data_IF_489896666750
#
_entry.id   IF_489896666750
#
_cell.length_a   1.000
_cell.length_b   1.000
_cell.length_c   1.000
_cell.angle_alpha   90.00
_cell.angle_beta   90.00
_cell.angle_gamma   90.00
#
_symmetry.space_group_name_H-M   'P 1'
#
loop_
_entity.id
_entity.type
_entity.pdbx_description
1 polymer ?
#
# COMPACT_ATOMS: atom_id res chain seq x y z
N UNK A 1 23.22 -16.24 -5.18
CA UNK A 1 22.61 -16.89 -4.64
C UNK A 1 23.39 -18.40 -4.99
N UNK A 2 23.01 -19.53 -3.75
CA UNK A 2 23.75 -20.59 -3.60
C UNK A 2 22.74 -21.71 -3.43
N UNK A 3 22.82 -22.68 -4.06
CA UNK A 3 21.70 -23.96 -4.49
C UNK A 3 22.02 -24.73 -3.57
N UNK A 4 21.48 -25.44 -2.94
CA UNK A 4 21.75 -26.22 -1.87
C UNK A 4 21.09 -28.44 -2.48
N UNK A 5 21.58 -29.09 -1.94
CA UNK A 5 21.37 -30.37 -2.46
C UNK A 5 20.15 -30.94 -2.86
N UNK A 6 19.17 -29.93 -2.65
CA UNK A 6 17.67 -30.24 -2.38
C UNK A 6 16.70 -29.40 -3.71
N UNK A 7 17.94 -28.43 -4.25
CA UNK A 7 17.53 -27.38 -5.11
C UNK A 7 16.93 -26.62 -5.12
N UNK A 8 17.03 -25.67 -3.62
CA UNK A 8 16.85 -24.44 -2.99
C UNK A 8 17.69 -23.52 -3.24
N UNK A 9 17.57 -22.48 -3.57
CA UNK A 9 17.86 -21.21 -4.22
C UNK A 9 18.41 -20.06 -2.58
N UNK A 10 19.81 -19.73 -1.93
CA UNK A 10 19.29 -18.92 -0.60
C UNK A 10 20.28 -17.78 -0.92
N UNK A 11 20.09 -16.92 -0.95
CA UNK A 11 20.96 -15.77 -0.47
C UNK A 11 20.48 -14.82 0.43
N UNK A 12 21.27 -14.12 1.01
CA UNK A 12 21.75 -13.07 1.69
C UNK A 12 21.54 -11.48 1.06
N UNK A 13 20.84 -10.39 1.61
CA UNK A 13 21.18 -9.36 0.68
C UNK A 13 21.90 -8.03 1.70
N UNK A 14 22.44 -7.15 1.72
CA UNK A 14 22.65 -5.97 3.02
C UNK A 14 21.37 -5.59 3.23
N UNK A 15 21.27 -5.11 4.61
CA UNK A 15 20.08 -4.89 5.10
C UNK A 15 19.60 -3.58 4.22
N UNK A 16 18.28 -3.68 4.73
CA UNK A 16 17.32 -2.90 4.18
C UNK A 16 17.36 -1.74 5.16
N UNK A 17 17.32 -0.13 4.34
CA UNK A 17 16.55 0.82 5.42
C UNK A 17 14.72 0.44 5.76
N UNK A 18 14.06 1.02 6.37
CA UNK A 18 12.75 0.90 6.69
C UNK A 18 12.18 1.48 5.48
N UNK A 19 10.78 0.88 5.49
CA UNK A 19 9.81 1.32 4.46
C UNK A 19 9.74 0.18 3.65
N UNK A 20 8.81 0.43 2.38
CA UNK A 20 8.34 -0.41 1.52
C UNK A 20 9.69 -0.31 0.24
N UNK A 21 9.86 -1.45 -0.04
CA UNK A 21 10.98 -2.16 -1.12
C UNK A 21 10.37 -3.12 -1.97
N UNK A 22 10.37 -2.39 -3.68
CA UNK A 22 10.18 -3.58 -5.01
C UNK A 22 11.69 -4.25 -4.93
N UNK A 23 11.20 -5.99 -5.15
CA UNK A 23 12.09 -6.53 -5.12
C UNK A 23 11.84 -7.77 -7.15
N UNK A 24 12.63 -7.90 -7.28
CA UNK A 24 12.68 -9.26 -8.38
C UNK A 24 13.77 -10.38 -8.66
N UNK A 25 13.18 -11.47 -9.10
CA UNK A 25 14.95 -12.60 -9.01
C UNK A 25 15.05 -12.16 -11.01
N UNK A 26 16.16 -12.72 -11.11
CA UNK A 26 16.72 -13.07 -12.32
C UNK A 26 17.06 -14.27 -12.55
N UNK A 27 15.84 -15.10 -13.50
CA UNK A 27 16.12 -16.56 -13.59
C UNK A 27 16.31 -16.53 -14.75
N UNK A 28 17.88 -16.99 -14.88
CA UNK A 28 17.90 -17.49 -16.35
C UNK A 28 17.68 -16.25 -17.30
N UNK A 29 18.34 -15.17 -17.34
CA UNK A 29 17.83 -14.05 -17.52
C UNK A 29 16.77 -13.10 -18.01
N UNK A 30 15.63 -13.93 -17.45
CA UNK A 30 14.50 -13.54 -16.78
C UNK A 30 14.30 -12.57 -15.70
N UNK A 31 13.68 -11.44 -15.87
CA UNK A 31 13.52 -10.60 -14.33
C UNK A 31 11.64 -11.29 -14.48
N UNK A 32 11.42 -12.21 -12.86
CA UNK A 32 10.25 -12.35 -12.46
C UNK A 32 10.28 -12.14 -11.13
N UNK A 33 8.87 -12.23 -10.97
CA UNK A 33 8.25 -11.91 -9.87
C UNK A 33 8.34 -13.62 -8.62
N UNK A 34 8.48 -12.64 -7.32
CA UNK A 34 8.32 -13.86 -6.57
C UNK A 34 7.36 -14.62 -6.30
N UNK A 35 7.07 -15.86 -6.49
CA UNK A 35 5.53 -17.14 -6.29
C UNK A 35 5.26 -16.55 -4.88
N UNK A 36 6.20 -16.35 -4.24
CA UNK A 36 5.80 -16.56 -2.55
C UNK A 36 5.97 -15.64 -2.16
N UNK A 37 5.55 -14.26 -2.44
CA UNK A 37 5.11 -12.89 -2.12
C UNK A 37 4.36 -12.08 -3.05
N UNK A 38 3.56 -11.62 -2.15
CA UNK A 38 2.49 -10.69 -2.72
C UNK A 38 2.51 -9.42 -4.03
N UNK A 39 2.69 -9.51 -4.83
CA UNK A 39 2.87 -8.61 -5.90
C UNK A 39 1.88 -7.14 -6.16
N UNK A 40 2.61 -6.38 -6.58
CA UNK A 40 2.20 -4.94 -6.58
C UNK A 40 2.20 -4.36 -7.87
N UNK A 41 1.40 -3.47 -7.61
CA UNK A 41 1.90 -3.01 -9.79
C UNK A 41 3.22 -1.46 -8.77
N UNK A 42 4.30 -1.81 -9.37
CA UNK A 42 5.11 -0.99 -9.52
C UNK A 42 5.92 -0.73 -10.71
N UNK A 43 6.86 -0.06 -10.99
CA UNK A 43 8.00 0.35 -12.04
C UNK A 43 7.11 -0.15 -13.07
N UNK A 44 5.93 0.10 -13.47
CA UNK A 44 4.64 -0.17 -15.19
C UNK A 44 4.82 -1.32 -15.04
N UNK A 45 4.55 -2.27 -14.38
CA UNK A 45 4.29 -3.74 -13.84
C UNK A 45 3.90 -4.68 -12.57
N UNK A 46 3.98 -5.46 -12.19
CA UNK A 46 3.75 -6.05 -11.16
C UNK A 46 5.28 -6.65 -10.65
N UNK A 47 5.28 -6.21 -9.63
CA UNK A 47 6.83 -6.44 -8.64
C UNK A 47 6.25 -7.33 -7.35
N UNK A 48 7.53 -7.72 -6.75
CA UNK A 48 7.31 -8.35 -5.56
C UNK A 48 7.18 -6.68 -4.14
N UNK A 49 6.69 -7.04 -3.52
CA UNK A 49 7.20 -6.12 -2.44
C UNK A 49 7.62 -6.99 -0.50
N UNK A 50 8.38 -6.13 -0.12
CA UNK A 50 9.07 -6.11 1.07
C UNK A 50 8.83 -4.78 1.73
N UNK A 51 7.96 -5.18 3.26
CA UNK A 51 7.83 -3.95 4.19
C UNK A 51 9.57 -4.71 4.76
N UNK A 52 9.98 -3.31 5.54
CA UNK A 52 10.81 -3.02 6.50
C UNK A 52 10.58 -2.39 7.38
N UNK A 53 10.01 -3.06 8.81
CA UNK A 53 9.35 -2.28 9.62
C UNK A 53 9.97 -1.20 10.12
N UNK A 54 9.65 0.08 10.65
CA UNK A 54 10.43 1.29 11.11
C UNK A 54 10.42 0.91 12.59
N UNK A 55 10.80 1.20 13.89
CA UNK A 55 10.84 1.34 15.06
C UNK A 55 9.56 1.53 15.40
N UNK A 56 9.52 2.61 16.84
CA UNK A 56 8.08 3.25 17.56
C UNK A 56 7.59 4.41 16.27
N UNK A 57 8.57 4.75 15.57
CA UNK A 57 7.99 6.38 14.66
C UNK A 57 7.07 5.37 13.66
N UNK A 58 7.47 4.09 13.26
CA UNK A 58 6.16 3.40 12.24
C UNK A 58 4.81 3.13 12.73
N UNK A 59 4.76 3.15 14.09
CA UNK A 59 3.11 3.43 14.85
C UNK A 59 1.86 4.27 14.61
N UNK A 60 2.49 5.36 13.12
CA UNK A 60 1.58 5.94 12.42
C UNK A 60 0.79 5.38 11.34
N UNK A 61 1.49 4.47 10.63
CA UNK A 61 0.97 3.23 9.82
C UNK A 61 0.78 2.17 9.94
N UNK A 62 1.43 1.81 11.16
CA UNK A 62 0.23 0.24 11.52
C UNK A 62 -0.73 0.36 12.50
N UNK A 63 -1.64 -0.94 11.71
CA UNK A 63 -2.84 -0.85 12.52
C UNK A 63 -3.18 -0.76 14.15
N UNK A 64 -3.46 -0.36 14.11
CA UNK A 64 -3.64 0.20 15.92
C UNK A 64 -4.91 -0.95 16.07
N UNK A 65 -5.06 -1.52 17.43
CA UNK A 65 -6.20 -2.39 18.06
C UNK A 65 -7.38 -1.88 18.36
N UNK A 66 -7.54 -0.32 19.24
CA UNK A 66 -8.35 0.48 19.64
C UNK A 66 -8.76 1.43 18.84
N UNK A 67 -8.55 1.69 17.12
CA UNK A 67 -8.69 2.36 16.35
C UNK A 67 -9.43 1.69 15.38
N UNK A 68 -10.94 2.69 15.29
CA UNK A 68 -12.07 2.15 14.74
C UNK A 68 -11.31 2.51 12.92
N UNK A 69 -11.57 1.20 12.48
CA UNK A 69 -11.32 1.01 10.52
C UNK A 69 -12.22 1.25 9.43
N UNK A 70 -11.48 2.68 8.81
CA UNK A 70 -12.48 2.81 7.72
C UNK A 70 -12.51 1.74 6.43
N UNK A 71 -12.66 1.91 5.48
CA UNK A 71 -12.96 1.41 4.46
C UNK A 71 -12.61 2.01 3.05
N UNK A 72 -12.12 1.08 2.31
CA UNK A 72 -11.16 1.52 0.53
C UNK A 72 -12.13 0.76 -0.12
N UNK A 73 -12.86 1.70 -0.52
CA UNK A 73 -13.55 1.11 -2.23
C UNK A 73 -12.95 1.41 -3.22
N UNK A 74 -13.28 0.20 -4.41
CA UNK A 74 -12.79 0.56 -5.64
C UNK A 74 -13.94 0.72 -6.67
N UNK A 75 -13.97 2.02 -7.29
CA UNK A 75 -14.75 2.33 -8.01
C UNK A 75 -14.42 2.88 -9.32
N UNK A 76 -15.27 2.66 -10.37
CA UNK A 76 -14.96 3.19 -11.83
C UNK A 76 -15.94 4.40 -11.90
N UNK A 77 -15.32 5.14 -12.85
CA UNK A 77 -15.91 6.07 -13.44
C UNK A 77 -15.37 7.02 -14.81
N UNK A 78 -16.03 7.07 -15.63
CA UNK A 78 -16.29 7.43 -17.01
C UNK A 78 -15.97 9.00 -16.74
N UNK A 79 -14.08 9.40 -17.50
CA UNK A 79 -13.30 10.54 -17.63
C UNK A 79 -13.57 11.04 -18.80
N UNK A 80 -14.27 11.84 -19.12
CA UNK A 80 -14.83 12.98 -20.34
C UNK A 80 -13.33 13.74 -20.67
N UNK A 81 -12.65 14.09 -20.35
CA UNK A 81 -11.14 14.26 -20.63
C UNK A 81 -10.41 13.47 -21.13
N UNK A 82 -10.24 11.82 -20.37
CA UNK A 82 -9.90 11.26 -20.92
C UNK A 82 -10.17 10.71 -22.04
N UNK A 83 -11.75 10.41 -22.40
CA UNK A 83 -12.97 9.57 -22.79
C UNK A 83 -12.75 8.35 -22.70
N UNK A 84 -12.55 7.37 -21.51
CA UNK A 84 -12.55 6.27 -21.36
C UNK A 84 -12.66 6.28 -19.60
N UNK A 85 -13.28 5.03 -19.36
CA UNK A 85 -13.58 4.28 -18.09
C UNK A 85 -11.96 4.31 -17.40
N UNK A 86 -12.23 4.77 -15.81
CA UNK A 86 -10.92 5.14 -15.12
C UNK A 86 -11.52 4.49 -14.13
N UNK A 87 -10.63 3.87 -12.79
CA UNK A 87 -10.78 3.10 -11.54
C UNK A 87 -10.14 4.79 -10.52
N UNK A 88 -10.57 4.28 -9.73
CA UNK A 88 -10.34 4.90 -8.28
C UNK A 88 -10.51 4.16 -6.86
N UNK A 89 -9.45 4.29 -6.15
CA UNK A 89 -9.81 3.94 -4.59
C UNK A 89 -10.50 4.85 -3.92
N UNK A 90 -11.44 4.66 -2.76
CA UNK A 90 -11.88 5.67 -1.97
C UNK A 90 -11.64 4.98 -0.84
N UNK A 91 -10.88 6.30 0.03
CA UNK A 91 -11.09 6.01 1.60
C UNK A 91 -12.27 6.67 2.77
N UNK A 92 -13.46 6.23 3.15
CA UNK A 92 -14.21 6.57 3.67
C UNK A 92 -13.99 6.36 5.49
N UNK A 93 -13.41 7.44 6.16
CA UNK A 93 -13.58 6.94 7.63
C UNK A 93 -14.80 6.07 8.11
N UNK A 94 -14.79 4.97 9.23
CA UNK A 94 -15.09 4.24 9.88
C UNK A 94 -16.71 4.88 10.08
N UNK A 95 -17.11 6.18 10.43
CA UNK A 95 -18.19 7.17 10.81
C UNK A 95 -18.93 7.04 9.75
N UNK A 96 -19.00 7.14 8.13
CA UNK A 96 -18.87 7.57 7.07
C UNK A 96 -20.08 6.97 6.69
N UNK A 97 -20.69 6.28 7.16
CA UNK A 97 -22.08 5.57 7.20
C UNK A 97 -22.91 5.81 7.49
N UNK A 98 -22.50 6.77 8.99
CA UNK A 98 -23.84 6.65 9.65
C UNK A 98 -23.47 8.44 10.11
N UNK A 99 -22.60 8.98 9.36
CA UNK A 99 -22.86 10.64 9.46
C UNK A 99 -23.45 10.95 8.18
N UNK A 100 -23.99 12.17 8.81
CA UNK A 100 -24.79 12.78 7.61
C UNK A 100 -23.55 14.37 7.34
N UNK A 101 -22.27 14.05 7.55
CA UNK A 101 -21.51 15.67 7.92
C UNK A 101 -21.00 15.34 6.04
N UNK A 102 -20.48 16.24 5.87
CA UNK A 102 -19.47 16.56 4.72
C UNK A 102 -18.30 16.43 5.07
N UNK A 103 -17.39 15.40 4.17
CA UNK A 103 -16.19 15.04 4.57
C UNK A 103 -15.11 16.02 3.37
N UNK A 104 -13.88 16.69 3.95
CA UNK A 104 -13.03 17.26 2.90
C UNK A 104 -12.79 16.35 2.16
N UNK A 105 -12.19 16.63 1.25
CA UNK A 105 -11.41 15.42 -0.10
C UNK A 105 -10.12 15.86 -0.16
N UNK A 106 -8.82 14.58 0.34
CA UNK A 106 -7.92 14.93 -0.30
C UNK A 106 -7.38 13.95 -1.51
N UNK A 107 -7.08 14.69 -2.40
CA UNK A 107 -6.84 13.70 -3.99
C UNK A 107 -4.72 13.19 -3.68
N UNK A 108 -4.87 11.55 -3.74
CA UNK A 108 -3.80 11.26 -3.64
C UNK A 108 -3.18 10.64 -4.94
N UNK A 109 -2.14 11.29 -5.63
CA UNK A 109 -2.03 10.62 -6.85
C UNK A 109 -0.46 9.60 -6.68
N UNK A 110 -0.52 8.94 -7.26
CA UNK A 110 0.42 7.64 -7.29
C UNK A 110 1.41 7.91 -7.80
N UNK A 111 2.80 7.26 -7.64
CA UNK A 111 4.12 7.82 -8.15
C UNK A 111 4.30 7.50 -9.72
N UNK A 112 5.32 7.43 -10.34
CA UNK A 112 5.43 7.06 -11.51
C UNK A 112 5.74 5.70 -11.70
N UNK A 113 5.44 5.23 -12.50
CA UNK A 113 5.17 3.65 -12.91
C UNK A 113 4.37 2.36 -12.03
N UNK A 114 3.52 3.51 -10.95
CA UNK A 114 2.41 2.97 -10.37
C UNK A 114 1.00 3.05 -10.56
N UNK A 115 -0.01 2.63 -10.25
CA UNK A 115 -1.50 3.05 -10.15
C UNK A 115 -2.19 3.42 -9.34
N UNK A 116 -3.40 3.27 -9.00
CA UNK A 116 -4.45 3.77 -7.96
C UNK A 116 -4.22 2.75 -6.92
N UNK A 117 -3.64 1.70 -6.99
CA UNK A 117 -3.80 0.90 -5.36
C UNK A 117 -2.14 1.45 -4.78
N UNK A 118 -1.39 2.13 -5.24
CA UNK A 118 -0.12 2.02 -4.64
C UNK A 118 -0.03 2.77 -3.44
N UNK A 119 -0.96 3.96 -3.25
CA UNK A 119 -1.64 3.94 -1.55
C UNK A 119 -1.58 3.49 -0.86
N UNK A 120 -2.76 2.71 -1.31
CA UNK A 120 -3.78 2.03 -0.48
C UNK A 120 -2.76 0.39 0.51
N UNK A 121 -2.06 -0.02 -0.95
CA UNK A 121 -1.48 -1.13 -0.85
C UNK A 121 0.23 -1.07 -0.20
N UNK A 122 0.82 -0.21 -0.92
CA UNK A 122 2.62 0.24 -0.32
C UNK A 122 2.61 1.29 0.56
N UNK A 123 1.83 2.09 0.25
CA UNK A 123 1.70 3.76 1.19
C UNK A 123 0.67 3.38 2.20
N UNK A 124 -0.02 2.47 2.68
CA UNK A 124 -0.66 1.88 3.67
C UNK A 124 -1.87 2.94 4.25
N UNK A 125 -2.48 3.73 3.17
CA UNK A 125 -3.14 5.18 3.83
C UNK A 125 -4.05 5.25 4.42
N UNK A 126 -5.14 3.86 4.47
CA UNK A 126 -6.13 3.38 5.14
C UNK A 126 -5.33 3.77 6.86
N UNK A 127 -4.52 2.87 7.27
CA UNK A 127 -3.87 3.03 8.44
C UNK A 127 -3.53 3.98 8.73
N UNK A 128 -3.06 5.16 7.96
CA UNK A 128 -2.50 6.16 8.48
C UNK A 128 -3.42 6.96 8.79
N UNK A 129 -4.65 6.93 7.83
CA UNK A 129 -5.91 8.09 7.61
C UNK A 129 -7.04 7.33 8.96
N UNK A 130 -6.54 6.77 9.49
CA UNK A 130 -7.23 5.56 10.92
C UNK A 130 -6.79 6.09 12.13
N UNK A 131 -5.31 6.39 11.96
CA UNK A 131 -5.06 6.43 13.49
C UNK A 131 -5.00 8.16 13.54
N UNK A 132 -4.81 9.27 12.32
CA UNK A 132 -4.85 10.13 12.75
C UNK A 132 -5.77 10.82 12.81
N UNK A 133 -7.09 9.85 12.42
CA UNK A 133 -9.07 10.49 13.04
C UNK A 133 -8.97 10.22 14.35
N UNK A 134 -8.25 8.90 14.54
CA UNK A 134 -8.65 8.40 15.93
C UNK A 134 -7.61 9.90 17.00
N UNK A 135 -6.37 10.03 16.90
CA UNK A 135 -5.42 10.64 17.22
C UNK A 135 -6.07 12.08 17.29
N UNK A 136 -6.54 12.88 16.69
CA UNK A 136 -7.61 14.24 16.32
C UNK A 136 -8.97 13.84 17.24
N UNK A 137 -9.72 12.81 17.37
CA UNK A 137 -10.52 12.74 17.87
C UNK A 137 -10.46 12.33 19.27
N UNK A 138 -9.45 11.99 20.11
CA UNK A 138 -9.04 12.22 21.19
C UNK A 138 -7.98 13.44 21.98
N UNK A 139 -7.73 13.91 21.15
CA UNK A 139 -7.48 15.81 21.33
C UNK A 139 -8.09 16.75 21.64
N UNK A 140 -9.87 16.35 21.03
CA UNK A 140 -10.83 17.31 21.38
C UNK A 140 -11.97 16.82 22.10
N UNK A 141 -11.36 15.51 23.11
CA UNK A 141 -12.56 15.36 24.40
C UNK A 141 -11.62 16.01 25.56
#
# INVERSE_FOLDING_TARGET
>A
MKRDEKGFWTGVTKPLVAGFHYYFFWVDGAQVTDPASETFFGYGRQASGIEVPEGPEGDYYRPQQDVAKGQVRSLQYYSSSANAWRRTLVYTPAAYENDRKRYPVLYLQHGMGEDETGWSRQGLMQNIMDNLIAKKARLCR
#
